data_IF_059813488779
#
_entry.id   IF_059813488779
#
_cell.length_a   1.000
_cell.length_b   1.000
_cell.length_c   1.000
_cell.angle_alpha   90.00
_cell.angle_beta   90.00
_cell.angle_gamma   90.00
#
_symmetry.space_group_name_H-M   'P 1'
#
loop_
_entity.id
_entity.type
_entity.pdbx_description
1 polymer ?
#
# COMPACT_ATOMS: atom_id res chain seq x y z
N UNK A 1 14.58 -13.58 21.89
CA UNK A 1 13.12 -13.49 21.77
C UNK A 1 12.11 -14.07 21.18
N UNK A 2 10.82 -15.23 21.11
CA UNK A 2 10.66 -15.92 20.21
C UNK A 2 9.65 -15.07 19.35
N UNK A 3 9.62 -15.08 18.30
CA UNK A 3 8.70 -13.90 17.61
C UNK A 3 7.29 -14.93 16.45
N UNK A 4 6.03 -14.61 16.62
CA UNK A 4 5.41 -14.48 16.08
C UNK A 4 4.82 -13.98 14.65
N UNK A 5 5.10 -13.88 13.34
CA UNK A 5 4.79 -13.29 12.52
C UNK A 5 3.48 -13.82 11.73
N UNK A 6 2.91 -12.37 11.16
CA UNK A 6 1.69 -12.47 10.74
C UNK A 6 1.79 -10.91 9.42
N UNK A 7 1.20 -12.30 8.02
CA UNK A 7 1.46 -11.29 7.39
C UNK A 7 0.46 -11.78 6.23
N UNK A 8 0.54 -11.32 4.81
CA UNK A 8 0.17 -11.96 4.18
C UNK A 8 0.94 -11.25 2.11
N UNK A 9 0.51 -10.50 2.06
CA UNK A 9 1.32 -9.73 0.54
C UNK A 9 2.68 -9.76 0.54
N UNK A 10 3.42 -9.26 -0.42
CA UNK A 10 4.98 -8.95 -1.25
C UNK A 10 5.62 -8.42 0.35
N UNK A 11 5.10 -6.89 0.39
CA UNK A 11 5.23 -5.72 1.86
C UNK A 11 5.81 -6.74 3.37
N UNK A 12 4.90 -7.59 3.30
CA UNK A 12 4.63 -8.72 4.34
C UNK A 12 6.01 -9.82 4.54
N UNK A 13 6.14 -10.32 3.08
CA UNK A 13 7.14 -11.02 2.35
C UNK A 13 8.14 -10.77 3.03
N UNK A 14 8.69 -9.45 2.76
CA UNK A 14 10.26 -8.38 2.34
C UNK A 14 10.24 -8.34 3.95
N UNK A 15 9.34 -8.52 4.92
CA UNK A 15 9.45 -7.88 6.76
C UNK A 15 9.98 -9.11 6.98
N UNK A 16 9.58 -10.95 6.96
CA UNK A 16 9.96 -11.65 7.06
C UNK A 16 11.00 -11.98 6.39
N UNK A 17 11.43 -12.00 5.48
CA UNK A 17 13.15 -12.05 5.41
C UNK A 17 13.81 -11.40 6.06
N UNK A 18 13.89 -9.89 6.02
CA UNK A 18 14.60 -9.18 6.81
C UNK A 18 14.43 -9.75 8.28
N UNK A 19 13.57 -10.16 9.10
CA UNK A 19 13.83 -10.64 10.30
C UNK A 19 14.54 -12.10 10.55
N UNK A 20 14.20 -12.84 9.42
CA UNK A 20 14.86 -14.45 9.33
C UNK A 20 16.28 -13.89 8.60
N UNK A 21 16.84 -12.98 7.73
CA UNK A 21 18.14 -12.93 7.49
C UNK A 21 18.83 -12.25 8.98
N UNK A 22 18.57 -11.29 9.95
CA UNK A 22 18.88 -11.06 10.85
C UNK A 22 19.21 -12.57 12.09
N UNK A 23 18.73 -13.35 11.75
CA UNK A 23 18.96 -14.71 12.52
C UNK A 23 17.52 -14.60 13.78
N UNK A 24 16.46 -13.89 13.58
CA UNK A 24 15.41 -13.45 14.50
C UNK A 24 14.89 -15.22 15.17
N UNK A 25 14.46 -15.49 16.10
CA UNK A 25 13.79 -17.28 16.49
C UNK A 25 12.07 -16.64 15.97
N UNK A 26 11.57 -16.82 14.72
CA UNK A 26 10.16 -17.13 14.15
C UNK A 26 9.52 -18.07 14.07
N UNK A 27 9.11 -18.51 15.61
CA UNK A 27 8.57 -19.65 15.76
C UNK A 27 7.14 -20.28 15.27
N UNK A 28 6.61 -19.07 14.34
CA UNK A 28 5.21 -19.28 13.82
C UNK A 28 4.82 -18.45 12.70
N UNK A 29 4.30 -18.88 11.69
CA UNK A 29 4.27 -17.28 10.34
C UNK A 29 2.49 -17.86 10.15
N UNK A 30 1.61 -16.84 10.46
CA UNK A 30 0.05 -16.71 10.11
C UNK A 30 -0.26 -15.83 8.83
N UNK A 31 -0.71 -16.59 7.94
CA UNK A 31 -0.80 -15.65 6.78
C UNK A 31 -2.70 -16.29 5.90
N UNK A 32 -3.25 -15.12 5.45
CA UNK A 32 -4.48 -15.43 5.02
C UNK A 32 -4.34 -17.22 4.49
N UNK A 33 -5.71 -18.14 4.08
CA UNK A 33 -5.54 -18.83 3.90
C UNK A 33 -5.38 -19.12 2.33
N UNK A 34 -5.11 -20.08 1.62
CA UNK A 34 -4.63 -19.36 0.16
C UNK A 34 -6.31 -19.64 -0.42
N UNK A 35 -6.02 -18.86 -2.11
CA UNK A 35 -6.50 -18.34 -2.53
C UNK A 35 -7.14 -18.70 -4.45
N UNK A 36 -8.16 -18.95 -4.63
CA UNK A 36 -7.94 -19.29 -6.07
C UNK A 36 -7.25 -17.96 -6.80
N UNK A 37 -6.31 -18.01 -7.76
CA UNK A 37 -5.88 -17.23 -8.36
C UNK A 37 -5.66 -17.18 -9.65
N UNK A 38 -6.12 -16.10 -10.67
CA UNK A 38 -6.32 -16.05 -12.50
C UNK A 38 -7.29 -17.09 -12.93
N UNK A 39 -7.54 -16.86 -14.32
CA UNK A 39 -8.57 -17.51 -15.08
C UNK A 39 -8.45 -19.17 -14.87
N UNK A 40 -7.50 -19.85 -14.48
CA UNK A 40 -7.14 -20.89 -14.09
C UNK A 40 -7.63 -21.67 -12.75
N UNK A 41 -7.94 -20.90 -11.63
CA UNK A 41 -8.63 -20.99 -10.46
C UNK A 41 -7.03 -21.92 -9.90
N UNK A 42 -5.93 -21.95 -10.29
CA UNK A 42 -5.21 -22.77 -9.43
C UNK A 42 -5.12 -21.80 -8.19
N UNK A 43 -4.85 -22.73 -7.07
CA UNK A 43 -4.25 -22.10 -5.46
C UNK A 43 -3.05 -21.53 -5.50
N UNK A 44 -3.26 -20.22 -5.40
CA UNK A 44 -1.90 -19.59 -4.75
C UNK A 44 -1.45 -19.39 -3.90
N UNK A 45 -0.01 -19.80 -3.54
CA UNK A 45 -0.22 -19.47 -1.84
C UNK A 45 0.45 -17.77 -1.67
N UNK A 46 0.24 -17.26 -0.58
CA UNK A 46 0.41 -15.93 -0.05
C UNK A 46 2.00 -15.46 -0.16
N UNK A 47 2.51 -15.05 -0.59
CA UNK A 47 4.35 -14.79 -0.38
C UNK A 47 4.77 -14.35 0.51
N UNK A 48 4.09 -14.87 1.85
CA UNK A 48 4.64 -15.31 3.22
C UNK A 48 4.84 -16.38 3.35
N UNK A 49 3.17 -17.09 3.16
CA UNK A 49 3.30 -18.97 2.72
C UNK A 49 4.64 -19.06 2.02
N UNK A 50 5.06 -18.44 1.12
CA UNK A 50 6.36 -19.05 0.17
C UNK A 50 7.45 -18.63 0.99
N UNK A 51 7.65 -17.69 1.07
CA UNK A 51 9.14 -17.33 2.72
C UNK A 51 8.77 -17.99 3.77
N UNK A 52 8.08 -18.01 4.13
CA UNK A 52 7.76 -19.17 5.29
C UNK A 52 8.29 -20.88 4.95
N UNK A 53 7.70 -21.57 3.98
CA UNK A 53 8.26 -22.76 3.39
C UNK A 53 9.60 -22.68 3.00
N UNK A 54 9.78 -21.97 2.28
CA UNK A 54 11.62 -22.02 1.76
C UNK A 54 12.46 -21.77 3.11
N UNK A 55 11.70 -21.07 4.56
CA UNK A 55 12.81 -21.74 5.66
C UNK A 55 12.59 -22.68 6.63
N UNK A 56 11.43 -23.75 6.08
CA UNK A 56 10.72 -24.48 6.87
C UNK A 56 9.99 -24.37 8.26
N UNK A 57 9.55 -22.97 8.48
CA UNK A 57 8.86 -22.64 9.50
C UNK A 57 7.25 -22.95 9.30
N UNK A 58 6.45 -23.36 10.29
CA UNK A 58 5.54 -23.59 10.22
C UNK A 58 4.10 -22.45 9.97
N UNK A 59 3.49 -22.80 8.98
CA UNK A 59 2.76 -22.24 8.30
C UNK A 59 1.18 -22.01 9.14
N UNK A 60 0.55 -21.26 9.73
CA UNK A 60 -0.93 -20.78 10.21
C UNK A 60 -1.78 -20.38 9.35
N UNK A 61 -2.87 -20.70 8.95
CA UNK A 61 -3.66 -20.11 8.09
C UNK A 61 -5.25 -19.86 8.14
N UNK A 62 -5.74 -19.68 9.39
CA UNK A 62 -7.28 -19.97 10.45
C UNK A 62 -7.58 -18.66 9.56
N UNK A 63 -9.66 -19.09 9.12
CA UNK A 63 -10.03 -18.03 8.90
C UNK A 63 -10.18 -17.13 9.70
N UNK A 64 -10.17 -17.42 10.76
CA UNK A 64 -10.65 -16.08 11.49
C UNK A 64 -9.78 -16.54 13.38
N UNK A 65 -9.84 -15.64 14.46
CA UNK A 65 -9.64 -16.09 15.95
C UNK A 65 -10.33 -16.19 16.67
N UNK A 66 -11.81 -16.27 15.95
CA UNK A 66 -12.84 -16.82 16.80
C UNK A 66 -13.16 -17.89 17.64
N UNK A 67 -12.79 -19.22 16.97
CA UNK A 67 -12.44 -20.49 17.46
C UNK A 67 -11.58 -20.09 18.78
N UNK A 68 -11.53 -20.83 19.78
CA UNK A 68 -11.24 -21.19 21.05
C UNK A 68 -9.33 -21.90 20.68
N UNK A 69 -9.93 -22.73 20.18
CA UNK A 69 -8.61 -23.96 18.49
C UNK A 69 -7.05 -23.20 18.51
N UNK A 70 -8.06 -22.53 17.58
CA UNK A 70 -6.93 -21.41 17.05
C UNK A 70 -6.28 -20.50 18.14
N UNK A 71 -6.82 -19.86 18.43
CA UNK A 71 -6.02 -19.06 19.78
C UNK A 71 -5.07 -20.13 21.21
N UNK A 72 -5.51 -21.06 21.26
CA UNK A 72 -4.80 -21.95 21.67
C UNK A 72 -3.29 -22.53 21.09
N UNK A 73 -3.59 -22.84 19.38
CA UNK A 73 -2.65 -22.87 18.75
C UNK A 73 -1.68 -21.61 19.07
N UNK A 74 -1.97 -20.36 18.75
CA UNK A 74 -1.09 -19.52 19.11
C UNK A 74 -0.51 -19.30 20.33
N UNK A 75 -0.75 -19.77 21.80
CA UNK A 75 -0.59 -19.51 22.66
C UNK A 75 0.38 -20.73 23.00
N UNK A 76 0.37 -21.67 22.17
CA UNK A 76 1.10 -23.17 22.11
C UNK A 76 2.72 -22.62 21.45
N UNK A 77 2.41 -21.91 20.73
CA UNK A 77 3.60 -20.88 20.76
C UNK A 77 4.71 -20.72 21.14
N UNK A 78 3.97 -19.57 22.39
CA UNK A 78 4.26 -18.90 23.97
C UNK A 78 5.47 -17.91 22.87
N UNK A 79 4.45 -16.81 22.15
CA UNK A 79 5.47 -15.82 21.71
C UNK A 79 6.03 -14.77 22.74
N UNK A 80 6.86 -14.17 22.64
CA UNK A 80 7.24 -13.04 22.99
C UNK A 80 6.71 -11.75 22.58
N UNK A 81 6.58 -11.89 21.27
CA UNK A 81 6.06 -10.43 20.44
C UNK A 81 5.41 -11.56 19.28
N UNK A 82 4.50 -10.45 18.89
CA UNK A 82 3.56 -10.85 17.53
C UNK A 82 4.07 -9.94 16.85
N UNK A 83 4.50 -9.74 15.74
CA UNK A 83 4.76 -9.08 14.77
C UNK A 83 3.75 -8.93 13.68
N UNK A 84 2.91 -7.83 13.06
CA UNK A 84 2.38 -8.12 12.59
C UNK A 84 2.80 -6.89 10.75
N UNK A 85 2.31 -7.10 9.68
CA UNK A 85 2.82 -6.38 8.41
C UNK A 85 1.68 -6.67 7.60
N UNK A 86 0.67 -6.08 7.35
CA UNK A 86 -0.48 -6.64 6.02
C UNK A 86 -1.34 -7.82 6.17
N UNK A 87 -1.75 -8.26 7.55
CA UNK A 87 -2.14 -9.55 8.01
C UNK A 87 -3.49 -9.72 7.13
N UNK A 88 -4.46 -8.62 7.24
CA UNK A 88 -5.58 -8.52 6.57
C UNK A 88 -6.87 -9.32 7.52
N UNK A 89 -6.27 -9.40 8.52
CA UNK A 89 -7.66 -10.08 9.87
C UNK A 89 -7.70 -8.96 10.96
N UNK A 90 -8.82 -8.61 11.60
CA UNK A 90 -8.49 -7.74 13.11
C UNK A 90 -8.47 -8.92 14.25
N UNK A 91 -7.49 -8.29 14.59
CA UNK A 91 -6.71 -9.16 16.55
C UNK A 91 -7.74 -8.88 17.20
N UNK A 92 -8.90 -10.06 17.73
CA UNK A 92 -9.19 -9.74 19.30
C UNK A 92 -8.34 -9.21 20.26
N UNK A 93 -9.14 -9.06 21.18
CA UNK A 93 -8.20 -8.74 22.55
C UNK A 93 -7.67 -10.12 23.05
N UNK A 94 -7.93 -11.08 23.28
CA UNK A 94 -7.93 -12.78 23.72
C UNK A 94 -6.34 -12.92 23.17
N UNK A 95 -6.18 -12.30 21.57
CA UNK A 95 -4.91 -12.89 20.86
C UNK A 95 -3.86 -11.61 21.12
N UNK A 96 -4.17 -10.10 21.42
CA UNK A 96 -3.37 -9.40 21.80
C UNK A 96 -2.62 -9.17 23.11
N UNK A 97 -3.53 -9.78 24.09
CA UNK A 97 -3.30 -10.00 25.50
C UNK A 97 -2.22 -11.48 25.28
N UNK A 98 -1.85 -12.27 24.51
CA UNK A 98 -1.14 -13.54 24.84
C UNK A 98 0.28 -13.76 24.34
N UNK A 99 0.80 -12.28 23.52
CA UNK A 99 2.47 -11.78 23.77
C UNK A 99 2.95 -11.24 25.07
N UNK A 100 4.02 -11.61 25.74
CA UNK A 100 4.13 -10.42 27.03
C UNK A 100 4.51 -9.13 26.44
N UNK A 101 5.27 -9.06 25.07
CA UNK A 101 5.88 -8.01 24.73
C UNK A 101 5.22 -6.87 23.61
N UNK A 102 3.64 -7.31 23.79
CA UNK A 102 2.66 -7.25 22.78
C UNK A 102 2.73 -7.56 21.16
N UNK A 103 1.83 -6.95 20.52
CA UNK A 103 1.72 -7.31 19.60
C UNK A 103 1.85 -6.11 18.72
N UNK A 104 2.34 -6.18 17.42
CA UNK A 104 3.37 -4.72 17.22
C UNK A 104 3.40 -4.80 15.77
N UNK A 105 2.59 -3.49 14.96
CA UNK A 105 2.52 -3.41 13.63
C UNK A 105 3.36 -2.50 12.82
N UNK A 106 3.90 -2.79 11.34
CA UNK A 106 4.51 -1.74 10.71
C UNK A 106 3.10 -1.13 9.64
N UNK A 107 3.09 -0.26 9.67
CA UNK A 107 1.65 0.73 9.56
C UNK A 107 2.93 1.62 8.36
N UNK A 108 2.11 1.74 7.02
CA UNK A 108 2.75 1.85 5.81
C UNK A 108 2.10 4.05 5.92
N UNK A 109 2.10 4.78 6.84
CA UNK A 109 2.39 5.77 7.18
C UNK A 109 2.96 6.67 8.33
N UNK A 110 3.19 7.97 8.28
CA UNK A 110 3.43 8.47 9.49
C UNK A 110 1.80 9.16 10.56
N UNK A 111 1.95 8.07 11.36
CA UNK A 111 1.20 8.14 12.12
C UNK A 111 1.37 9.18 13.09
N UNK A 112 -0.04 10.14 13.79
CA UNK A 112 -1.47 9.55 13.31
C UNK A 112 -2.10 10.00 11.95
N UNK A 113 -1.58 10.46 11.35
CA UNK A 113 -2.17 10.35 10.02
C UNK A 113 -2.22 9.23 9.25
N UNK A 114 -3.35 8.83 8.53
CA UNK A 114 -3.37 8.06 7.52
C UNK A 114 -3.70 6.68 8.19
N UNK A 115 -4.12 6.51 9.41
CA UNK A 115 -4.73 5.41 9.80
C UNK A 115 -5.88 4.55 9.18
N UNK A 116 -5.63 3.15 8.80
CA UNK A 116 -6.72 2.74 7.84
C UNK A 116 -5.99 2.15 6.55
N UNK A 117 -6.81 1.36 6.02
CA UNK A 117 -6.81 0.38 5.21
C UNK A 117 -5.33 0.11 3.42
N UNK A 118 -5.21 1.84 3.36
CA UNK A 118 -4.64 2.44 2.12
C UNK A 118 -4.21 3.78 2.56
N UNK A 119 -2.94 3.75 3.40
CA UNK A 119 -2.10 4.44 4.10
C UNK A 119 -1.57 5.30 2.81
N UNK A 120 -0.27 4.72 2.17
CA UNK A 120 0.48 5.15 0.89
C UNK A 120 -0.14 5.48 0.06
N UNK A 121 -1.18 4.94 -0.56
CA UNK A 121 -1.63 5.19 -1.85
C UNK A 121 -2.32 6.86 -1.05
N UNK A 122 -3.08 7.14 0.16
CA UNK A 122 -3.83 8.35 0.05
C UNK A 122 -2.90 9.50 0.53
N UNK A 123 -1.41 8.71 0.96
CA UNK A 123 -0.45 9.97 0.95
C UNK A 123 -0.19 10.74 -0.52
N UNK A 124 -0.21 9.83 -1.45
CA UNK A 124 0.19 10.07 -2.99
C UNK A 124 -0.98 10.76 -3.16
N UNK A 125 -2.13 10.18 -3.40
CA UNK A 125 -3.80 11.12 -3.58
C UNK A 125 -3.54 12.77 -2.93
N UNK A 126 -3.36 12.88 -1.47
CA UNK A 126 -3.54 14.16 -1.07
C UNK A 126 -2.00 15.24 -1.68
N UNK A 127 -1.35 14.44 -2.79
CA UNK A 127 -0.31 14.96 -2.80
C UNK A 127 0.62 15.51 -1.85
N UNK A 128 0.80 14.93 -0.86
CA UNK A 128 1.88 15.12 0.17
C UNK A 128 3.14 14.59 -0.02
N UNK A 129 4.33 15.92 0.11
CA UNK A 129 5.73 15.35 -0.29
C UNK A 129 6.56 14.64 0.82
N UNK A 130 6.04 14.01 1.44
CA UNK A 130 6.76 13.55 2.58
C UNK A 130 5.61 11.87 3.11
N UNK A 131 6.39 10.94 3.29
CA UNK A 131 5.77 9.90 3.80
C UNK A 131 6.65 8.83 4.90
N UNK A 132 6.11 7.72 5.13
CA UNK A 132 7.07 6.99 5.96
C UNK A 132 6.43 5.49 6.53
N UNK A 133 7.10 5.39 7.34
CA UNK A 133 6.46 3.90 8.19
C UNK A 133 6.36 4.10 9.57
N UNK A 134 5.79 3.27 10.38
CA UNK A 134 5.62 3.78 11.73
C UNK A 134 5.04 2.34 12.13
N UNK A 135 6.30 1.97 13.18
CA UNK A 135 6.36 0.54 14.22
C UNK A 135 5.38 1.03 15.45
N UNK A 136 4.14 0.43 15.62
CA UNK A 136 3.23 0.57 16.88
C UNK A 136 2.50 -0.47 17.26
N UNK A 137 2.35 -0.79 18.38
CA UNK A 137 1.71 -1.66 19.41
C UNK A 137 -0.48 -1.64 18.68
N UNK A 138 -0.60 -2.68 18.88
CA UNK A 138 -1.76 -3.04 18.08
C UNK A 138 -2.63 -2.44 19.55
N UNK A 139 -4.09 -2.09 18.93
CA UNK A 139 -4.88 -2.37 19.85
C UNK A 139 -6.28 -2.40 19.39
N UNK A 140 -7.11 -2.11 20.01
CA UNK A 140 -8.69 -2.43 19.89
C UNK A 140 -8.82 -1.86 19.14
N UNK A 141 -8.59 0.05 18.92
CA UNK A 141 -9.09 0.68 18.08
C UNK A 141 -8.16 0.55 16.85
N UNK A 142 -8.55 0.80 15.57
CA UNK A 142 -7.57 0.15 14.65
C UNK A 142 -6.76 1.55 14.52
N UNK A 143 -5.41 1.35 14.60
CA UNK A 143 -4.01 1.88 13.96
C UNK A 143 -3.83 3.01 14.76
N UNK A 144 -4.59 2.77 15.95
CA UNK A 144 -4.32 4.02 17.17
C UNK A 144 -3.56 3.49 18.44
N UNK A 145 -2.85 2.48 18.27
CA UNK A 145 -1.96 2.57 19.11
C UNK A 145 -0.57 3.08 19.39
N UNK A 146 0.24 2.93 20.72
CA UNK A 146 1.10 3.78 20.76
C UNK A 146 2.49 3.58 19.77
N UNK A 147 2.75 4.22 19.63
CA UNK A 147 4.31 4.35 18.44
C UNK A 147 5.45 4.31 19.03
N UNK A 148 6.07 3.60 18.52
CA UNK A 148 7.43 3.17 18.85
C UNK A 148 8.83 3.66 18.70
N UNK A 149 8.35 3.98 17.09
CA UNK A 149 9.78 4.15 16.42
C UNK A 149 8.77 4.36 14.79
N UNK A 150 9.75 5.63 13.86
CA UNK A 150 9.37 5.91 12.64
C UNK A 150 10.69 6.25 11.55
N UNK A 151 10.33 5.47 10.47
CA UNK A 151 10.99 5.94 9.34
C UNK A 151 9.94 6.86 8.05
N UNK A 152 11.03 8.18 7.70
CA UNK A 152 10.21 8.65 7.27
C UNK A 152 11.17 8.82 5.34
N UNK A 153 10.22 8.74 4.48
CA UNK A 153 11.09 9.11 3.37
C UNK A 153 10.42 10.23 2.54
N UNK A 154 10.85 10.84 1.90
CA UNK A 154 10.49 11.94 0.53
C UNK A 154 9.69 10.99 -0.44
N UNK A 155 8.27 12.13 -1.10
CA UNK A 155 7.62 11.19 -2.11
C UNK A 155 8.10 11.74 -3.29
N UNK A 156 8.32 11.06 -4.69
CA UNK A 156 8.85 11.46 -5.80
C UNK A 156 7.56 12.36 -6.06
N UNK A 157 8.28 13.33 -7.05
CA UNK A 157 7.13 14.13 -7.91
C UNK A 157 6.47 13.10 -9.14
N UNK A 158 6.80 12.09 -9.56
CA UNK A 158 6.04 11.24 -10.63
C UNK A 158 6.14 9.75 -9.75
N UNK A 159 6.37 9.65 -8.94
CA UNK A 159 6.12 8.09 -8.07
C UNK A 159 5.30 7.69 -8.25
N UNK A 160 4.41 6.65 -8.27
CA UNK A 160 3.48 6.30 -8.08
C UNK A 160 3.21 5.84 -6.91
N UNK A 161 1.91 5.46 -6.63
CA UNK A 161 1.66 4.48 -4.90
C UNK A 161 2.36 2.83 -5.37
N UNK A 162 2.10 2.33 -6.19
CA UNK A 162 2.73 1.12 -6.41
C UNK A 162 4.21 1.09 -6.35
N UNK A 163 5.22 1.82 -6.93
CA UNK A 163 6.91 2.09 -6.89
C UNK A 163 6.96 2.33 -5.39
N UNK A 164 6.42 3.63 -4.55
CA UNK A 164 6.09 4.13 -2.86
C UNK A 164 6.42 3.00 -2.06
N UNK A 165 4.96 1.71 -2.66
CA UNK A 165 5.01 0.91 -1.89
C UNK A 165 5.95 -0.09 -1.70
N UNK A 166 6.79 -0.64 -2.85
CA UNK A 166 7.95 -1.06 -2.90
C UNK A 166 9.53 -0.73 -2.13
N UNK A 167 9.47 0.83 -2.10
CA UNK A 167 10.41 1.33 -1.22
C UNK A 167 9.92 1.50 0.28
N UNK A 168 8.65 1.83 0.60
CA UNK A 168 8.14 1.36 1.95
C UNK A 168 8.38 -0.02 2.80
N UNK A 169 7.98 -1.29 1.78
CA UNK A 169 8.30 -2.45 1.96
C UNK A 169 10.04 -2.52 2.39
N UNK A 170 10.90 -1.90 2.36
CA UNK A 170 12.60 -2.27 2.05
C UNK A 170 12.39 -1.26 3.95
N UNK A 171 12.33 -0.01 3.97
CA UNK A 171 12.00 0.70 5.03
C UNK A 171 11.30 0.00 6.25
N UNK A 172 9.96 -0.30 5.94
CA UNK A 172 9.76 -1.34 6.52
C UNK A 172 9.85 -2.09 7.30
N UNK A 173 11.10 -2.93 6.49
CA UNK A 173 11.43 -4.14 7.27
C UNK A 173 12.92 -3.69 8.07
N UNK A 174 13.60 -3.11 7.65
CA UNK A 174 14.64 -2.37 8.36
C UNK A 174 14.00 -1.79 10.01
N UNK A 175 12.96 -0.72 9.57
CA UNK A 175 12.26 -0.30 10.79
C UNK A 175 11.92 -1.61 11.93
N UNK A 176 11.00 -2.61 11.28
CA UNK A 176 10.29 -3.61 12.05
C UNK A 176 11.92 -4.32 12.90
N UNK A 177 13.21 -4.78 11.72
CA UNK A 177 14.08 -5.45 12.41
C UNK A 177 15.00 -4.83 13.49
N UNK A 178 15.17 -3.35 13.61
CA UNK A 178 15.37 -2.17 14.75
C UNK A 178 14.29 -2.54 15.80
N UNK A 179 13.49 -2.44 15.63
CA UNK A 179 12.29 -2.14 16.47
C UNK A 179 12.31 -3.64 17.77
N UNK A 180 12.07 -4.72 16.77
CA UNK A 180 12.19 -5.71 17.29
C UNK A 180 13.63 -5.94 18.00
N UNK A 181 14.89 -5.96 17.84
CA UNK A 181 16.44 -5.56 18.46
C UNK A 181 15.91 -4.86 20.00
N UNK A 182 15.76 -3.58 19.59
CA UNK A 182 15.26 -2.86 20.57
C UNK A 182 14.65 -3.89 21.66
N UNK A 183 13.51 -3.83 21.16
CA UNK A 183 12.23 -4.84 21.89
C UNK A 183 13.15 -6.07 22.94
N UNK A 184 13.82 -6.78 22.41
CA UNK A 184 14.48 -7.76 23.16
C UNK A 184 15.58 -7.42 24.42
N UNK A 185 16.32 -6.34 24.16
CA UNK A 185 16.88 -5.36 24.89
C UNK A 185 16.04 -4.38 25.99
N UNK A 186 14.81 -4.47 26.07
CA UNK A 186 13.69 -3.46 26.43
C UNK A 186 14.60 -2.07 26.58
N UNK A 187 14.25 -1.51 24.95
CA UNK A 187 15.06 -0.23 25.15
C UNK A 187 14.10 0.47 24.05
N UNK A 188 12.72 -0.23 24.20
CA UNK A 188 11.71 0.52 23.24
C UNK A 188 10.84 1.65 24.92
N UNK A 189 10.06 2.67 23.87
CA UNK A 189 9.37 4.16 24.74
C UNK A 189 8.13 3.06 23.64
N UNK A 190 7.14 4.09 24.64
CA UNK A 190 5.79 4.21 23.90
C UNK A 190 5.29 5.42 23.90
N UNK A 191 5.19 6.04 22.75
CA UNK A 191 4.67 7.17 22.39
C UNK A 191 2.96 7.43 21.96
N UNK A 192 2.29 7.97 23.13
CA UNK A 192 0.85 7.65 22.40
C UNK A 192 0.58 8.57 21.47
N UNK A 193 -0.29 8.30 20.80
CA UNK A 193 -0.76 8.74 19.41
C UNK A 193 -1.74 10.17 19.72
N UNK A 194 -1.06 11.59 19.16
CA UNK A 194 -2.62 12.41 19.38
C UNK A 194 -3.54 12.45 18.60
N UNK A 195 -4.16 11.81 18.91
CA UNK A 195 -5.69 11.42 18.17
C UNK A 195 -6.39 12.49 17.77
N UNK A 196 -6.17 13.33 17.68
CA UNK A 196 -6.61 15.06 17.78
C UNK A 196 -6.00 15.34 15.86
N UNK A 197 -4.49 15.04 15.66
CA UNK A 197 -4.20 14.78 14.29
C UNK A 197 -4.26 13.53 13.82
N UNK A 198 -5.25 13.01 13.99
CA UNK A 198 -5.30 11.42 13.24
C UNK A 198 -6.25 12.08 12.03
N UNK A 199 -6.05 11.17 10.73
CA UNK A 199 -6.54 11.27 9.68
C UNK A 199 -6.60 9.90 9.22
N UNK A 200 -7.74 9.10 8.36
CA UNK A 200 -8.27 8.20 7.91
C UNK A 200 -8.02 8.06 5.96
N UNK A 201 -7.55 6.74 6.17
CA UNK A 201 -6.99 6.29 4.92
C UNK A 201 -7.94 5.14 4.64
N UNK A 202 -9.02 5.23 4.15
CA UNK A 202 -9.91 3.89 3.92
C UNK A 202 -9.39 3.14 2.47
N UNK A 203 -10.27 2.11 2.22
CA UNK A 203 -9.78 1.69 0.98
C UNK A 203 -10.46 2.08 -0.10
N UNK A 204 -9.37 1.71 -1.01
CA UNK A 204 -9.56 2.50 -2.60
C UNK A 204 -10.85 1.74 -3.00
N UNK A 205 -11.69 2.42 -4.21
CA UNK A 205 -12.33 2.14 -4.70
C UNK A 205 -12.89 2.75 -6.08
N UNK A 206 -13.71 1.69 -7.00
CA UNK A 206 -13.26 2.37 -8.62
C UNK A 206 -14.53 3.44 -8.64
N UNK A 207 -15.33 4.25 -7.50
CA UNK A 207 -15.84 5.37 -7.81
C UNK A 207 -14.92 6.53 -8.04
N UNK A 208 -13.46 6.25 -7.68
CA UNK A 208 -12.40 6.86 -7.49
C UNK A 208 -11.81 7.07 -8.54
N UNK A 209 -12.24 5.91 -9.56
CA UNK A 209 -11.01 5.99 -11.16
C UNK A 209 -11.82 7.23 -12.16
N UNK A 210 -12.80 7.95 -11.98
CA UNK A 210 -13.28 8.66 -13.09
C UNK A 210 -12.04 10.10 -12.65
N UNK A 211 -11.71 10.41 -13.67
CA UNK A 211 -10.54 11.76 -14.16
C UNK A 211 -11.52 13.29 -13.83
N UNK A 212 -11.71 13.57 -13.04
CA UNK A 212 -12.56 15.18 -13.27
C UNK A 212 -11.27 16.29 -13.20
N UNK A 213 -11.24 16.66 -15.08
CA UNK A 213 -10.56 17.45 -15.81
C UNK A 213 -10.75 19.07 -15.05
N UNK A 214 -11.89 19.59 -13.90
CA UNK A 214 -12.18 20.58 -13.97
C UNK A 214 -11.12 20.75 -12.37
N UNK A 215 -10.18 19.90 -11.92
CA UNK A 215 -9.41 19.79 -11.20
C UNK A 215 -8.07 20.42 -11.23
N UNK A 216 -7.02 20.94 -10.68
CA UNK A 216 -5.76 21.33 -11.05
C UNK A 216 -5.33 19.96 -11.92
N UNK A 217 -3.85 20.56 -12.28
CA UNK A 217 -2.72 19.30 -13.17
C UNK A 217 -2.29 18.56 -11.90
N UNK A 218 -1.92 19.29 -10.96
CA UNK A 218 -1.38 18.55 -9.74
C UNK A 218 -2.60 17.72 -9.53
N UNK A 219 -3.64 17.85 -9.36
CA UNK A 219 -4.50 17.18 -8.36
C UNK A 219 -5.18 15.85 -9.22
N UNK A 220 -4.80 16.17 -10.72
CA UNK A 220 -5.16 14.83 -11.50
C UNK A 220 -4.44 13.84 -11.70
N UNK A 221 -2.77 14.42 -11.67
CA UNK A 221 -1.33 13.68 -11.68
C UNK A 221 -1.35 12.94 -10.32
N UNK A 222 -1.97 13.71 -9.14
CA UNK A 222 -1.91 12.70 -8.15
C UNK A 222 -2.96 11.78 -7.79
N UNK A 223 -4.33 11.59 -8.50
CA UNK A 223 -4.52 10.88 -8.91
C UNK A 223 -4.90 9.55 -9.51
N UNK A 224 -4.11 9.85 -10.80
CA UNK A 224 -3.33 9.01 -11.62
C UNK A 224 -2.55 8.27 -10.90
N UNK A 225 -0.63 9.00 -10.70
CA UNK A 225 -0.07 7.83 -9.63
C UNK A 225 -0.36 7.53 -8.21
N UNK A 226 -1.32 8.17 -7.44
CA UNK A 226 -2.22 7.44 -6.54
C UNK A 226 -2.88 6.14 -6.76
N UNK A 227 -3.73 6.00 -7.57
CA UNK A 227 -4.34 4.52 -8.11
C UNK A 227 -3.55 3.48 -9.30
N UNK A 228 -2.60 4.24 -9.02
CA UNK A 228 -1.75 3.24 -10.17
C UNK A 228 -1.23 2.45 -8.86
N UNK A 229 -0.95 0.95 -9.15
CA UNK A 229 -1.33 0.40 -10.27
C UNK A 229 -2.88 -0.26 -9.73
N UNK A 230 -3.31 -0.04 -8.84
CA UNK A 230 -5.16 -0.29 -8.78
C UNK A 230 -5.81 1.09 -7.55
N UNK A 231 -7.52 1.09 -8.09
CA UNK A 231 -7.53 0.66 -9.58
C UNK A 231 -7.66 1.29 -10.56
N UNK A 232 -6.67 2.07 -11.03
CA UNK A 232 -6.21 2.68 -11.84
C UNK A 232 -7.33 4.35 -12.58
N UNK A 233 -6.82 5.41 -12.86
CA UNK A 233 -7.45 6.41 -13.03
C UNK A 233 -8.51 5.93 -14.26
N UNK A 234 -9.48 6.67 -14.45
CA UNK A 234 -10.34 6.33 -16.62
C UNK A 234 -10.53 7.65 -16.45
N UNK A 235 -10.71 7.75 -18.09
CA UNK A 235 -11.17 8.65 -18.69
C UNK A 235 -11.65 8.00 -20.01
N UNK A 236 -12.44 9.13 -20.70
CA UNK A 236 -13.39 8.73 -21.87
C UNK A 236 -12.07 10.24 -22.97
N UNK A 237 -11.84 9.87 -24.01
CA UNK A 237 -11.12 10.77 -25.24
C UNK A 237 -11.88 10.33 -26.22
N UNK A 238 -12.67 11.38 -26.92
CA UNK A 238 -13.66 11.37 -28.02
C UNK A 238 -14.55 10.07 -27.90
N UNK A 239 -14.74 9.67 -27.26
CA UNK A 239 -16.08 8.87 -26.50
C UNK A 239 -15.40 7.32 -26.54
N UNK A 240 -14.29 7.32 -26.71
CA UNK A 240 -13.53 6.27 -26.13
C UNK A 240 -13.00 6.14 -24.84
N UNK A 241 -13.67 4.81 -24.21
CA UNK A 241 -12.77 4.87 -22.94
C UNK A 241 -11.52 4.27 -22.46
N UNK A 242 -10.58 4.86 -21.73
CA UNK A 242 -9.13 4.56 -21.15
C UNK A 242 -9.12 4.48 -19.87
N UNK A 243 -7.58 3.49 -19.76
CA UNK A 243 -7.15 3.54 -18.19
C UNK A 243 -6.13 4.47 -18.25
N UNK A 244 -5.74 5.01 -17.25
CA UNK A 244 -4.60 5.97 -17.50
C UNK A 244 -3.40 5.71 -16.36
N UNK A 245 -2.29 5.38 -17.29
CA UNK A 245 -1.40 4.71 -16.15
C UNK A 245 -0.12 5.28 -16.21
N UNK A 246 -0.03 7.15 -16.30
CA UNK A 246 1.23 7.28 -16.25
C UNK A 246 0.64 8.88 -17.05
N UNK A 247 1.20 10.04 -16.08
CA UNK A 247 0.73 11.59 -16.78
C UNK A 247 2.13 11.93 -16.10
N UNK A 248 2.69 12.97 -16.93
CA UNK A 248 3.28 14.73 -16.19
C UNK A 248 2.80 16.08 -16.11
N UNK A 249 2.78 16.74 -15.53
CA UNK A 249 2.31 18.46 -15.54
C UNK A 249 3.05 18.61 -16.83
N UNK A 250 2.02 19.21 -17.21
CA UNK A 250 2.96 20.31 -18.42
C UNK A 250 2.20 21.53 -18.17
N UNK A 251 2.05 23.11 -19.02
CA UNK A 251 1.76 24.35 -18.95
C UNK A 251 0.79 24.16 -19.91
N UNK A 252 -0.35 24.49 -18.70
CA UNK A 252 -1.69 24.84 -19.42
C UNK A 252 -1.82 25.58 -20.68
N UNK A 253 -2.92 26.04 -21.30
CA UNK A 253 -2.88 26.62 -22.85
C UNK A 253 -3.95 27.74 -22.13
N UNK A 254 -3.82 29.40 -21.97
CA UNK A 254 -4.75 30.18 -21.46
C UNK A 254 -6.24 30.27 -22.56
N UNK A 255 -7.20 30.13 -21.43
CA UNK A 255 -8.46 30.15 -22.33
C UNK A 255 -9.09 28.75 -22.68
N UNK A 256 -8.40 27.74 -22.60
CA UNK A 256 -8.64 26.03 -22.44
C UNK A 256 -9.31 25.71 -21.91
N UNK A 257 -10.79 25.53 -21.91
CA UNK A 257 -12.01 24.60 -21.03
C UNK A 257 -10.74 23.68 -20.28
N UNK A 258 -11.07 23.05 -19.23
CA UNK A 258 -11.16 21.73 -18.33
C UNK A 258 -11.32 20.33 -19.83
N UNK A 259 -10.52 19.68 -19.37
CA UNK A 259 -10.85 18.63 -20.37
C UNK A 259 -10.41 18.58 -22.27
N UNK A 260 -10.46 19.97 -22.54
CA UNK A 260 -9.94 19.72 -24.03
C UNK A 260 -8.88 19.00 -24.51
N UNK A 261 -8.14 18.63 -25.44
CA UNK A 261 -7.42 18.03 -25.73
C UNK A 261 -6.40 19.17 -26.83
N UNK A 262 -5.33 19.71 -26.07
CA UNK A 262 -4.40 20.71 -26.43
C UNK A 262 -3.53 20.09 -27.62
N UNK A 263 -3.07 19.18 -27.47
CA UNK A 263 -2.37 18.30 -28.42
C UNK A 263 -1.83 16.95 -28.70
N UNK A 264 -1.26 16.69 -29.64
CA UNK A 264 -0.75 15.17 -29.24
C UNK A 264 0.81 15.27 -29.43
N UNK A 265 1.80 15.01 -28.80
CA UNK A 265 3.64 15.78 -28.84
C UNK A 265 4.02 14.19 -29.22
N UNK A 266 5.11 14.19 -29.48
CA UNK A 266 6.12 13.00 -29.52
C UNK A 266 6.10 12.09 -28.42
N UNK A 267 5.47 12.73 -27.08
CA UNK A 267 5.49 11.52 -26.15
C UNK A 267 4.50 11.54 -25.18
N UNK A 268 3.40 12.62 -25.45
CA UNK A 268 1.76 11.92 -25.07
C UNK A 268 0.78 12.89 -25.38
N UNK A 269 -0.53 12.60 -24.76
CA UNK A 269 -1.59 13.70 -24.93
C UNK A 269 -1.92 14.67 -24.22
N UNK A 270 -1.99 15.47 -24.48
CA UNK A 270 -1.81 17.00 -23.76
C UNK A 270 -3.71 17.17 -23.52
N UNK A 271 -3.77 17.58 -21.96
CA UNK A 271 -5.34 17.74 -21.75
C UNK A 271 -5.63 18.78 -20.75
N UNK A 272 -5.96 19.57 -20.93
CA UNK A 272 -6.48 20.79 -19.77
C UNK A 272 -6.98 20.50 -19.19
N UNK A 273 -6.29 20.87 -18.03
CA UNK A 273 -7.05 20.74 -16.23
C UNK A 273 -7.78 21.96 -15.96
N UNK A 274 -8.53 22.06 -14.91
CA UNK A 274 -8.77 23.37 -14.58
C UNK A 274 -7.71 24.33 -13.71
N UNK A 275 -6.59 24.03 -13.80
CA UNK A 275 -5.66 24.88 -13.48
C UNK A 275 -4.43 24.34 -14.53
N UNK A 276 -3.45 24.45 -15.45
CA UNK A 276 -2.54 23.79 -16.19
C UNK A 276 -3.19 22.99 -16.83
N UNK A 277 -2.73 21.94 -16.89
CA UNK A 277 -2.22 20.94 -18.34
C UNK A 277 -1.86 19.29 -17.52
N UNK A 278 -2.05 18.53 -17.91
CA UNK A 278 -1.50 17.09 -18.01
C UNK A 278 -1.21 16.70 -19.56
N UNK A 279 -0.15 15.94 -19.26
CA UNK A 279 0.32 15.25 -20.41
C UNK A 279 0.26 13.91 -20.52
N UNK A 280 -0.51 13.13 -20.92
CA UNK A 280 -1.04 11.55 -20.45
C UNK A 280 -0.04 10.66 -21.08
N UNK A 281 1.53 9.54 -20.90
CA UNK A 281 2.10 9.39 -21.29
C UNK A 281 1.79 7.98 -21.69
N UNK A 282 1.11 6.81 -20.95
CA UNK A 282 0.71 5.85 -20.93
C UNK A 282 -0.78 5.61 -20.83
N UNK A 283 -1.34 4.96 -21.55
CA UNK A 283 -2.68 4.83 -21.59
C UNK A 283 -3.24 3.64 -21.85
N UNK A 284 -4.54 2.74 -21.44
CA UNK A 284 -4.94 1.43 -21.88
C UNK A 284 -6.36 1.75 -22.65
N UNK A 285 -6.82 1.47 -23.82
CA UNK A 285 -8.35 1.41 -24.39
C UNK A 285 -9.13 -0.11 -23.52
N UNK A 286 -10.01 0.16 -23.58
CA UNK A 286 -10.92 -0.59 -23.02
C UNK A 286 -10.73 -2.27 -24.21
N UNK A 287 -10.08 -3.07 -23.21
CA UNK A 287 -9.62 -4.39 -24.01
C UNK A 287 -8.52 -4.51 -25.00
N UNK A 288 -7.82 -2.98 -24.40
CA UNK A 288 -6.39 -3.28 -25.46
C UNK A 288 -5.87 -3.54 -24.30
N UNK A 289 -3.98 -3.20 -25.03
CA UNK A 289 -2.86 -3.32 -24.44
C UNK A 289 -2.93 -2.01 -23.51
N UNK A 290 -2.09 -1.85 -22.62
CA UNK A 290 -1.33 -0.81 -22.27
C UNK A 290 -0.46 -0.09 -23.19
N UNK A 291 0.19 0.75 -23.85
CA UNK A 291 0.96 1.56 -24.65
C UNK A 291 1.18 3.05 -24.19
N UNK A 292 2.14 3.18 -24.56
CA UNK A 292 2.77 5.05 -24.90
C UNK A 292 1.35 5.32 -25.80
N UNK A 293 0.73 6.77 -25.53
CA UNK A 293 -0.38 7.44 -25.87
C UNK A 293 -0.40 7.92 -27.40
N UNK A 294 1.23 8.45 -28.03
CA UNK A 294 1.67 8.49 -29.15
C UNK A 294 1.53 7.25 -30.05
N UNK A 295 1.57 6.00 -29.94
CA UNK A 295 1.73 4.62 -30.59
C UNK A 295 0.12 4.62 -30.40
N UNK A 296 -0.86 5.02 -29.86
CA UNK A 296 -2.26 4.56 -29.33
C UNK A 296 -2.95 5.51 -31.17
N UNK A 297 -2.59 6.81 -30.57
CA UNK A 297 -3.40 7.86 -31.67
C UNK A 297 -2.40 7.58 -33.25
N UNK A 298 -1.13 7.15 -33.04
CA UNK A 298 -0.98 6.88 -34.17
C UNK A 298 -1.52 6.03 -35.50
N UNK A 299 -2.13 5.12 -34.91
CA UNK A 299 -3.09 4.23 -35.41
C UNK A 299 -4.58 4.50 -34.96
N UNK A 300 -4.76 5.40 -34.59
CA UNK A 300 -6.23 6.15 -34.27
C UNK A 300 -6.30 7.30 -34.42
N UNK A 301 -6.36 7.99 -35.08
CA UNK A 301 -5.82 10.01 -35.56
C UNK A 301 -7.09 10.24 -34.35
N UNK A 302 -6.50 11.61 -33.48
CA UNK A 302 -7.23 12.47 -33.14
C UNK A 302 -8.66 13.21 -34.31
N UNK A 303 -9.33 13.43 -33.97
CA UNK A 303 -11.06 13.44 -34.77
C UNK A 303 -10.62 15.32 -34.16
N UNK A 304 -10.64 16.07 -35.27
CA UNK A 304 -10.33 17.69 -35.50
C UNK A 304 -11.53 18.32 -34.88
#
# INVERSE_FOLDING_TARGET
MRVVFMGTPDIAATCLRQILNAGMDVVGVYTQPDRPKNRGMKLAFSPVKEVALAHNLPVYQPENFREEETVQQLRALQPDVVAVVAYGRILPQKVLDIPQKGCINIHASLLPKYRGSAPYQWAVLSGEKETGVTAMYLCREMDAGDMIDTSTTPIGENETAGELLDRLAVIGAELLEKTLSRMEKGEVERTPQDSSMATYAPMLDKSMCPIDWTKTAQQVHDQVRGLHPWPVATTHIQGTFFKIHATVIVPGKEGAQPGTILGLTKTGLQIACGEGAVEIRSLQAEGGKRMAAPDYFRGHPLEA
#
